data_IF_965205381338
#
_entry.id   IF_965205381338
#
_cell.length_a   1.000
_cell.length_b   1.000
_cell.length_c   1.000
_cell.angle_alpha   90.00
_cell.angle_beta   90.00
_cell.angle_gamma   90.00
#
_symmetry.space_group_name_H-M   'P 1'
#
loop_
_entity.id
_entity.type
_entity.pdbx_description
1 polymer ?
#
# COMPACT_ATOMS: atom_id res chain seq x y z
N UNK A 1 64.76 28.76 10.15
CA UNK A 1 63.78 27.49 9.24
C UNK A 1 62.14 27.81 8.72
N UNK A 2 62.21 28.02 7.81
CA UNK A 2 60.63 28.44 7.77
C UNK A 2 59.60 27.11 7.40
N UNK A 3 58.77 26.64 7.72
CA UNK A 3 58.18 25.36 8.01
C UNK A 3 57.03 25.15 6.85
N UNK A 4 57.19 25.00 5.38
CA UNK A 4 55.99 24.94 4.29
C UNK A 4 54.61 24.20 4.92
N UNK A 5 53.25 25.27 4.74
CA UNK A 5 52.31 25.18 4.58
C UNK A 5 51.49 23.79 3.50
N UNK A 6 51.40 22.52 4.55
CA UNK A 6 51.14 21.58 3.31
C UNK A 6 49.64 21.92 3.51
N UNK A 7 49.89 22.04 2.11
CA UNK A 7 48.33 22.13 1.34
C UNK A 7 47.25 20.64 1.25
N UNK A 8 46.64 20.57 2.10
CA UNK A 8 45.66 19.49 1.91
C UNK A 8 44.67 19.53 1.16
N UNK A 9 44.45 18.79 -0.02
CA UNK A 9 43.55 18.62 -1.26
C UNK A 9 42.45 18.32 -0.23
N UNK A 10 41.08 19.52 -1.05
CA UNK A 10 39.98 18.74 -0.26
C UNK A 10 39.13 17.71 -0.85
N UNK A 11 38.72 16.24 0.21
CA UNK A 11 37.99 15.17 -0.51
C UNK A 11 36.91 15.48 -1.09
N UNK A 12 37.03 14.54 -2.34
CA UNK A 12 35.69 14.48 -3.59
C UNK A 12 34.69 13.86 -2.89
N UNK A 13 33.55 14.79 -2.15
CA UNK A 13 32.99 14.05 -1.42
C UNK A 13 31.45 14.31 -1.89
N UNK A 14 31.53 14.20 -3.39
CA UNK A 14 30.54 14.12 -4.67
C UNK A 14 29.63 12.91 -4.36
N UNK A 15 29.48 11.86 -4.04
CA UNK A 15 28.67 10.58 -4.19
C UNK A 15 27.68 10.33 -2.57
N UNK A 16 28.23 11.02 -1.32
CA UNK A 16 27.29 11.24 -0.19
C UNK A 16 27.09 11.95 0.15
N UNK A 17 26.39 12.78 -0.96
CA UNK A 17 25.53 14.42 -0.82
C UNK A 17 24.39 13.79 -1.64
N UNK A 18 24.02 13.18 -2.97
CA UNK A 18 23.26 12.77 -3.54
C UNK A 18 22.39 12.50 -2.39
N UNK A 19 22.88 10.71 -2.10
CA UNK A 19 21.85 10.17 -0.89
C UNK A 19 21.24 10.85 -0.15
N UNK A 20 21.98 11.59 0.81
CA UNK A 20 21.54 12.51 1.54
C UNK A 20 20.55 13.39 1.47
N UNK A 21 20.55 13.50 0.44
CA UNK A 21 19.41 14.31 -0.23
C UNK A 21 18.11 13.89 -0.59
N UNK A 22 17.57 12.53 -1.17
CA UNK A 22 16.92 12.04 -1.69
C UNK A 22 16.49 11.17 -0.62
N UNK A 23 17.16 10.57 0.90
CA UNK A 23 16.51 10.11 1.85
C UNK A 23 15.49 11.12 2.46
N UNK A 24 16.25 12.46 2.42
CA UNK A 24 15.33 13.54 3.11
C UNK A 24 14.06 14.24 2.60
N UNK A 25 14.28 14.11 1.36
CA UNK A 25 12.53 14.09 0.68
C UNK A 25 11.70 13.54 0.74
N UNK A 26 12.43 11.86 0.74
CA UNK A 26 10.97 10.64 0.85
C UNK A 26 11.02 10.93 2.38
N UNK A 27 11.43 11.54 3.57
CA UNK A 27 11.15 11.05 4.60
C UNK A 27 10.40 12.36 5.11
N UNK A 28 10.20 14.36 4.18
CA UNK A 28 9.21 14.91 3.93
C UNK A 28 8.13 14.06 3.40
N UNK A 29 8.40 14.15 2.67
CA UNK A 29 7.09 13.46 2.14
C UNK A 29 6.11 12.55 2.38
N UNK A 30 6.68 11.69 3.17
CA UNK A 30 6.02 10.52 4.19
C UNK A 30 5.54 11.56 5.47
N UNK A 31 6.47 12.77 6.05
CA UNK A 31 6.02 13.60 7.17
C UNK A 31 4.49 14.16 6.69
N UNK A 32 4.83 14.82 5.18
CA UNK A 32 3.70 15.57 4.54
C UNK A 32 2.17 15.17 4.27
N UNK A 33 2.22 13.38 3.91
CA UNK A 33 1.28 12.84 3.67
C UNK A 33 0.67 12.58 5.50
N UNK A 34 1.27 12.09 6.17
CA UNK A 34 0.80 11.77 7.43
C UNK A 34 0.29 13.31 8.12
N UNK A 35 0.44 14.27 7.97
CA UNK A 35 -0.27 15.48 7.71
C UNK A 35 -1.60 15.87 7.52
N UNK A 36 -1.36 15.22 6.19
CA UNK A 36 -2.81 15.50 5.28
C UNK A 36 -3.87 15.10 5.39
N UNK A 37 -3.48 13.63 6.00
CA UNK A 37 -4.29 12.07 6.41
C UNK A 37 -5.00 12.84 7.79
N UNK A 38 -4.02 13.28 8.54
CA UNK A 38 -4.27 13.59 10.15
C UNK A 38 -5.37 14.42 9.73
N UNK A 39 -5.41 15.72 8.82
CA UNK A 39 -6.16 17.20 9.24
C UNK A 39 -7.47 16.46 8.68
N UNK A 40 -7.29 15.08 7.45
CA UNK A 40 -8.29 15.21 6.76
C UNK A 40 -9.22 13.78 7.95
N UNK A 41 -8.53 13.39 8.94
CA UNK A 41 -9.37 12.31 9.28
C UNK A 41 -9.93 13.39 10.79
N UNK A 42 -9.40 13.98 11.00
CA UNK A 42 -10.39 15.70 11.87
C UNK A 42 -11.27 15.91 11.46
N UNK A 43 -11.08 16.62 10.12
CA UNK A 43 -12.44 17.42 9.64
C UNK A 43 -13.49 16.32 8.78
N UNK A 44 -13.08 14.83 8.87
CA UNK A 44 -14.21 13.72 8.46
C UNK A 44 -15.01 13.54 9.64
N UNK A 45 -14.43 13.24 11.12
CA UNK A 45 -14.58 13.83 12.43
C UNK A 45 -15.81 14.21 12.72
N UNK A 46 -16.03 15.34 12.20
CA UNK A 46 -17.20 16.82 12.39
C UNK A 46 -16.86 17.23 13.65
N UNK A 47 -16.00 16.75 14.48
CA UNK A 47 -15.99 17.81 15.30
C UNK A 47 -15.39 19.13 15.84
N UNK A 48 -14.71 19.25 14.38
CA UNK A 48 -14.04 20.92 14.12
C UNK A 48 -15.31 22.25 14.56
N UNK A 49 -14.40 23.45 15.35
CA UNK A 49 -15.47 24.45 15.13
C UNK A 49 -15.16 25.00 13.52
N UNK A 50 -16.48 25.50 12.93
CA UNK A 50 -16.46 26.14 12.00
C UNK A 50 -15.83 27.12 11.21
N UNK A 51 -14.90 27.47 11.67
CA UNK A 51 -13.63 28.60 11.76
C UNK A 51 -12.70 27.56 11.45
N UNK A 52 -12.43 26.34 12.73
CA UNK A 52 -11.20 25.44 12.45
C UNK A 52 -10.86 24.62 11.46
N UNK A 53 -12.24 24.11 11.13
CA UNK A 53 -12.95 23.11 9.62
C UNK A 53 -12.93 24.23 8.27
N UNK A 54 -12.69 25.38 8.34
CA UNK A 54 -13.01 26.06 7.35
C UNK A 54 -10.84 26.39 7.09
N UNK A 55 -10.42 26.35 8.10
CA UNK A 55 -9.05 26.92 8.39
C UNK A 55 -8.45 25.29 7.26
N UNK A 56 -8.80 24.35 8.16
CA UNK A 56 -8.42 23.31 7.83
C UNK A 56 -8.21 22.59 6.31
N UNK A 57 -9.40 22.70 5.73
CA UNK A 57 -9.52 22.89 4.40
C UNK A 57 -8.91 23.67 3.84
N UNK A 58 -8.16 24.96 4.20
CA UNK A 58 -7.74 25.62 3.34
C UNK A 58 -5.76 25.16 3.25
N UNK A 59 -5.86 24.43 4.69
CA UNK A 59 -4.84 24.12 4.99
C UNK A 59 -4.13 22.74 4.03
N UNK A 60 -4.94 22.41 3.61
CA UNK A 60 -4.87 20.75 2.86
C UNK A 60 -4.64 21.24 1.45
N UNK A 61 -5.59 22.12 1.23
CA UNK A 61 -5.50 22.62 -0.51
C UNK A 61 -3.94 23.11 -0.43
N UNK A 62 -3.41 23.99 0.40
CA UNK A 62 -1.88 24.52 0.56
C UNK A 62 -0.85 23.36 0.61
N UNK A 63 -1.08 22.00 1.10
CA UNK A 63 -0.54 21.29 1.35
C UNK A 63 -0.06 20.03 0.33
N UNK A 64 -1.47 20.23 -0.17
CA UNK A 64 -1.42 19.25 -1.91
C UNK A 64 -0.75 20.11 -2.74
N UNK A 65 -0.57 21.29 -3.06
CA UNK A 65 -0.38 21.78 -4.02
C UNK A 65 1.11 21.67 -3.88
N UNK A 66 1.42 21.38 -5.07
CA UNK A 66 2.92 21.34 -6.25
C UNK A 66 3.78 22.74 -5.79
N UNK A 67 3.21 23.88 -6.09
CA UNK A 67 3.76 24.86 -5.87
C UNK A 67 4.11 25.46 -5.00
N UNK A 68 3.70 25.26 -3.35
CA UNK A 68 4.15 25.99 -2.55
C UNK A 68 5.79 25.29 -2.07
N UNK A 69 6.25 26.57 -1.37
CA UNK A 69 7.60 25.74 -0.98
C UNK A 69 7.73 25.63 0.03
N UNK A 70 8.71 24.50 0.57
CA UNK A 70 8.97 23.14 1.04
C UNK A 70 9.05 24.23 2.49
N UNK A 71 9.43 25.09 2.91
CA UNK A 71 9.28 25.73 4.06
C UNK A 71 7.58 26.16 4.55
N UNK A 72 7.06 26.74 3.59
CA UNK A 72 5.61 27.24 4.15
C UNK A 72 4.97 25.65 4.17
N UNK A 73 5.14 24.64 3.52
CA UNK A 73 4.73 23.08 3.94
C UNK A 73 4.89 23.20 5.49
N UNK A 74 6.35 23.04 6.09
CA UNK A 74 6.61 22.96 6.96
C UNK A 74 5.96 23.37 8.40
N UNK A 75 6.20 24.69 7.68
CA UNK A 75 5.27 25.66 8.72
C UNK A 75 3.85 25.88 8.92
N UNK A 76 2.93 25.45 8.19
CA UNK A 76 1.61 24.66 8.69
C UNK A 76 1.59 23.74 9.18
N UNK A 77 2.24 22.81 8.70
CA UNK A 77 2.32 21.47 9.24
C UNK A 77 2.36 21.56 10.88
N UNK A 78 3.63 22.58 10.99
CA UNK A 78 3.59 22.83 12.87
C UNK A 78 2.86 24.04 13.21
N UNK A 79 2.35 24.61 12.33
CA UNK A 79 1.23 25.65 13.34
C UNK A 79 -0.02 25.08 13.39
N UNK A 80 -0.25 23.73 12.13
CA UNK A 80 -2.03 23.39 12.56
C UNK A 80 -1.59 21.83 13.50
N UNK A 81 -0.66 21.06 13.22
CA UNK A 81 -0.35 19.78 14.58
C UNK A 81 0.64 19.60 15.57
N UNK A 82 1.16 20.89 15.93
CA UNK A 82 2.58 21.02 16.53
C UNK A 82 3.38 20.25 16.26
N UNK A 83 4.24 19.37 16.70
CA UNK A 83 5.13 18.35 16.60
C UNK A 83 4.88 17.24 16.14
N UNK A 84 4.68 17.32 14.66
CA UNK A 84 4.22 15.95 14.03
C UNK A 84 4.82 14.74 14.25
N UNK A 85 6.17 14.54 14.36
CA UNK A 85 7.34 13.87 13.86
C UNK A 85 7.27 13.30 15.36
N UNK A 86 6.94 13.62 16.77
CA UNK A 86 6.78 12.96 18.04
C UNK A 86 5.46 12.15 17.57
N UNK A 87 4.28 12.28 17.22
CA UNK A 87 3.18 11.90 17.08
C UNK A 87 3.39 10.90 15.93
N UNK A 88 3.95 10.92 14.73
CA UNK A 88 4.14 9.78 14.22
C UNK A 88 4.53 8.95 14.64
N UNK A 89 5.86 8.72 15.34
CA UNK A 89 6.13 7.84 16.08
C UNK A 89 5.92 7.45 17.22
N UNK A 90 4.71 7.40 18.01
CA UNK A 90 3.35 7.40 19.00
C UNK A 90 2.79 6.61 18.14
N UNK A 91 2.01 7.37 17.22
CA UNK A 91 0.91 5.98 16.51
C UNK A 91 2.09 4.71 15.82
N UNK A 92 3.16 4.92 15.20
CA UNK A 92 4.03 3.46 15.11
C UNK A 92 3.65 2.59 16.23
N UNK A 93 4.24 2.91 17.17
CA UNK A 93 4.60 2.62 18.86
C UNK A 93 2.50 1.76 18.91
N UNK A 94 1.86 2.79 18.79
CA UNK A 94 0.60 1.79 19.10
C UNK A 94 -0.06 1.27 18.01
N UNK A 95 0.41 1.37 16.54
CA UNK A 95 -0.14 0.15 15.55
C UNK A 95 0.78 -1.24 15.86
N UNK A 96 2.17 -0.96 16.55
CA UNK A 96 3.24 -1.91 16.44
C UNK A 96 2.88 -2.84 17.61
N UNK A 97 1.72 -2.47 18.82
CA UNK A 97 1.10 -3.12 20.22
C UNK A 97 -0.04 -3.66 19.48
N UNK A 98 -1.00 -3.08 18.23
CA UNK A 98 -1.58 -3.58 18.05
C UNK A 98 -2.21 -5.07 17.39
N UNK A 99 -0.79 -4.89 16.02
CA UNK A 99 -0.73 -6.29 15.75
C UNK A 99 0.06 -7.68 16.52
N UNK A 100 0.67 -7.13 17.18
CA UNK A 100 1.20 -8.26 18.59
C UNK A 100 -0.07 -8.59 19.09
N UNK A 101 -1.26 -8.18 19.14
CA UNK A 101 -2.30 -8.23 19.92
C UNK A 101 -3.19 -8.96 18.57
N UNK A 102 -2.98 -9.79 17.42
CA UNK A 102 -3.96 -10.05 16.39
C UNK A 102 -3.57 -11.58 17.15
N UNK A 103 -4.03 -12.39 17.83
CA UNK A 103 -3.96 -13.67 18.07
C UNK A 103 -4.43 -14.31 16.86
N UNK A 104 -4.44 -14.80 15.96
CA UNK A 104 -4.96 -16.02 15.56
C UNK A 104 -5.55 -16.73 16.11
N UNK A 105 -6.89 -16.70 16.67
CA UNK A 105 -7.53 -18.09 16.33
C UNK A 105 -7.29 -19.21 15.31
N UNK A 106 -6.55 -20.05 15.57
CA UNK A 106 -6.77 -21.19 14.74
C UNK A 106 -7.73 -21.47 15.44
N UNK A 107 -9.46 -21.81 14.97
CA UNK A 107 -10.69 -21.71 14.83
C UNK A 107 -10.93 -23.38 15.79
N UNK A 108 -10.36 -24.13 16.37
CA UNK A 108 -10.70 -25.25 17.06
C UNK A 108 -11.88 -26.36 17.24
N UNK A 109 -12.62 -24.89 17.00
CA UNK A 109 -14.13 -25.70 17.20
C UNK A 109 -14.97 -25.71 16.29
N UNK A 110 -13.89 -25.31 14.78
CA UNK A 110 -14.47 -25.56 12.90
C UNK A 110 -13.38 -26.89 12.71
N UNK A 111 -12.63 -27.63 13.92
CA UNK A 111 -12.04 -28.39 13.35
C UNK A 111 -12.47 -30.02 13.82
N UNK A 112 -13.67 -29.81 15.02
CA UNK A 112 -14.11 -31.03 15.38
C UNK A 112 -15.35 -31.21 14.56
N UNK A 113 -15.34 -32.19 13.73
CA UNK A 113 -16.62 -32.91 13.30
C UNK A 113 -16.96 -32.74 11.44
N UNK A 114 -16.88 -31.56 10.81
CA UNK A 114 -16.59 -31.66 9.34
C UNK A 114 -16.10 -30.80 8.08
N UNK A 115 -14.79 -30.14 8.86
CA UNK A 115 -13.85 -29.42 7.72
C UNK A 115 -13.52 -30.76 7.19
N UNK A 116 -13.95 -30.44 6.19
CA UNK A 116 -13.13 -31.76 4.46
C UNK A 116 -11.86 -30.91 4.11
N UNK A 117 -10.73 -31.71 4.56
CA UNK A 117 -9.29 -31.10 4.15
C UNK A 117 -9.40 -31.07 3.09
N UNK A 118 -9.07 -29.89 2.09
CA UNK A 118 -8.76 -29.50 0.67
C UNK A 118 -8.29 -30.81 -0.15
N UNK A 119 -8.73 -31.20 -0.42
CA UNK A 119 -8.30 -32.10 -1.52
C UNK A 119 -8.09 -31.83 -2.98
N UNK A 120 -6.38 -31.80 -3.13
CA UNK A 120 -6.49 -31.76 -4.82
C UNK A 120 -6.63 -33.01 -5.56
N UNK A 121 -7.66 -32.43 -6.66
CA UNK A 121 -8.13 -33.29 -7.26
C UNK A 121 -7.19 -33.49 -9.18
N UNK A 122 -6.71 -34.75 -9.36
CA UNK A 122 -6.16 -34.51 -10.79
C UNK A 122 -6.90 -33.85 -11.85
N UNK A 123 -6.65 -33.30 -13.15
CA UNK A 123 -7.48 -33.06 -13.92
C UNK A 123 -8.27 -34.45 -14.49
N UNK A 124 -8.12 -35.53 -14.69
CA UNK A 124 -8.01 -36.52 -15.42
C UNK A 124 -9.32 -37.30 -14.90
N UNK A 125 -9.58 -36.89 -12.82
CA UNK A 125 -10.39 -37.60 -12.72
C UNK A 125 -11.62 -37.13 -12.86
N UNK A 126 -11.47 -35.70 -13.28
CA UNK A 126 -12.72 -34.72 -13.93
C UNK A 126 -13.67 -35.37 -14.90
N UNK A 127 -12.69 -35.98 -16.15
CA UNK A 127 -12.84 -36.43 -16.99
C UNK A 127 -13.52 -37.73 -17.16
N UNK A 128 -13.46 -38.69 -16.07
CA UNK A 128 -14.37 -40.01 -15.86
C UNK A 128 -15.68 -39.48 -15.26
N UNK A 129 -15.92 -38.38 -14.59
CA UNK A 129 -17.60 -38.31 -13.95
C UNK A 129 -17.99 -37.62 -14.99
N UNK A 130 -19.59 -37.95 -15.03
CA UNK A 130 -20.16 -38.18 -16.27
C UNK A 130 -20.63 -36.06 -16.36
N UNK A 131 -21.55 -36.33 -17.14
CA UNK A 131 -21.73 -34.44 -17.21
C UNK A 131 -22.12 -33.74 -16.33
N UNK A 132 -22.36 -34.25 -15.76
CA UNK A 132 -22.98 -34.05 -14.22
C UNK A 132 -21.91 -33.08 -12.90
N UNK A 133 -20.50 -33.07 -13.08
CA UNK A 133 -19.56 -32.99 -12.35
C UNK A 133 -19.78 -30.79 -13.02
N UNK A 134 -20.38 -30.56 -11.99
CA UNK A 134 -19.97 -28.68 -11.67
C UNK A 134 -19.58 -29.01 -10.04
N UNK A 135 -18.53 -27.87 -10.37
CA UNK A 135 -17.52 -26.73 -9.45
C UNK A 135 -19.06 -26.15 -8.59
N UNK A 136 -19.68 -26.20 -7.82
CA UNK A 136 -20.64 -25.46 -6.89
C UNK A 136 -19.68 -23.87 -6.55
N UNK A 137 -19.20 -23.07 -7.12
CA UNK A 137 -18.99 -21.76 -6.51
C UNK A 137 -20.02 -21.13 -5.38
N UNK A 138 -21.51 -21.47 -5.53
CA UNK A 138 -22.20 -21.14 -4.61
C UNK A 138 -21.86 -21.29 -3.14
N UNK A 139 -20.66 -21.22 -2.65
CA UNK A 139 -21.28 -21.10 -0.98
C UNK A 139 -21.15 -19.75 -0.79
N UNK A 140 -22.65 -19.35 -0.20
CA UNK A 140 -23.16 -18.56 1.25
C UNK A 140 -23.81 -17.77 0.24
N UNK A 141 -24.94 -17.84 -0.06
CA UNK A 141 -26.21 -16.73 -0.12
C UNK A 141 -27.58 -17.36 0.19
N UNK A 142 -27.82 -17.97 1.93
CA UNK A 142 -28.90 -18.39 2.39
C UNK A 142 -29.16 -16.78 2.72
N UNK A 143 -30.17 -16.31 2.20
CA UNK A 143 -31.56 -15.24 2.67
C UNK A 143 -32.58 -16.20 1.98
N UNK A 144 -33.40 -15.92 3.00
CA UNK A 144 -34.93 -16.93 2.95
C UNK A 144 -35.85 -16.41 2.02
N UNK A 145 -37.14 -17.13 1.93
CA UNK A 145 -38.09 -17.35 0.34
C UNK A 145 -38.53 -16.28 0.43
N UNK A 146 -38.88 -16.10 -1.09
CA UNK A 146 -39.77 -16.31 -1.84
C UNK A 146 -40.17 -15.00 -2.75
N UNK A 147 -40.10 -15.48 -4.08
CA UNK A 147 -41.39 -15.44 -5.33
C UNK A 147 -40.63 -14.30 -6.44
N UNK A 148 -40.70 -14.69 -7.30
CA UNK A 148 -40.98 -13.99 -8.62
C UNK A 148 -39.79 -13.37 -9.70
N UNK A 149 -39.27 -13.99 -11.08
CA UNK A 149 -39.78 -13.52 -12.10
C UNK A 149 -39.47 -12.32 -12.39
N UNK A 150 -38.12 -11.35 -12.80
CA UNK A 150 -38.09 -10.85 -13.57
C UNK A 150 -36.78 -11.02 -14.74
N UNK A 151 -36.63 -11.55 -16.00
CA UNK A 151 -35.15 -11.12 -16.81
C UNK A 151 -35.13 -9.55 -17.13
N UNK A 152 -34.14 -9.03 -16.70
CA UNK A 152 -33.01 -8.29 -17.64
C UNK A 152 -31.79 -8.64 -18.04
N UNK A 153 -31.84 -9.33 -19.02
CA UNK A 153 -31.02 -9.36 -19.65
C UNK A 153 -29.51 -8.42 -19.90
N UNK A 154 -28.96 -7.36 -19.55
CA UNK A 154 -27.27 -7.01 -20.16
C UNK A 154 -26.20 -6.97 -20.36
N UNK A 155 -26.23 -7.81 -22.00
CA UNK A 155 -24.15 -8.29 -21.71
C UNK A 155 -23.97 -7.12 -21.38
N UNK A 156 -22.87 -7.27 -20.73
CA UNK A 156 -21.29 -6.64 -20.95
C UNK A 156 -20.17 -7.07 -21.69
N UNK A 157 -19.64 -7.44 -22.50
CA UNK A 157 -18.71 -8.47 -23.24
C UNK A 157 -17.63 -7.20 -22.81
N UNK A 158 -16.67 -8.07 -22.04
CA UNK A 158 -15.12 -7.15 -21.96
C UNK A 158 -14.19 -8.50 -22.05
N UNK A 159 -14.13 -8.38 -23.47
CA UNK A 159 -12.55 -9.08 -24.05
C UNK A 159 -11.05 -8.30 -23.55
N UNK A 160 -10.73 -9.32 -22.62
CA UNK A 160 -9.57 -9.46 -22.04
C UNK A 160 -8.64 -10.29 -22.85
N UNK A 161 -8.06 -9.82 -24.22
CA UNK A 161 -7.20 -10.56 -24.47
C UNK A 161 -6.18 -10.57 -23.78
N UNK A 162 -5.85 -12.36 -23.78
CA UNK A 162 -4.89 -12.44 -22.95
C UNK A 162 -3.94 -12.82 -24.10
N UNK A 163 -2.57 -11.50 -24.06
CA UNK A 163 -1.73 -11.44 -25.05
C UNK A 163 -0.66 -13.00 -24.71
N UNK A 164 -1.04 -14.15 -25.27
CA UNK A 164 -0.34 -15.27 -25.53
C UNK A 164 1.23 -15.00 -25.72
N UNK A 165 1.93 -15.03 -24.49
CA UNK A 165 3.49 -15.32 -23.99
C UNK A 165 3.86 -15.89 -25.36
N UNK A 166 4.48 -15.57 -26.62
CA UNK A 166 5.43 -16.22 -27.42
C UNK A 166 6.80 -16.50 -26.74
N UNK A 167 6.86 -17.58 -25.91
CA UNK A 167 8.40 -17.82 -25.96
C UNK A 167 8.85 -18.11 -27.75
N UNK A 168 9.80 -17.21 -27.69
CA UNK A 168 10.49 -17.23 -28.81
C UNK A 168 11.68 -18.21 -28.65
N UNK A 169 11.53 -19.75 -29.56
CA UNK A 169 12.49 -20.90 -29.09
C UNK A 169 13.87 -19.95 -30.84
N UNK A 170 14.51 -19.49 -29.66
CA UNK A 170 15.59 -18.75 -30.11
C UNK A 170 16.82 -18.08 -29.29
N UNK A 171 16.56 -17.16 -28.50
CA UNK A 171 17.39 -16.43 -27.54
C UNK A 171 18.11 -16.81 -26.41
N UNK A 172 18.86 -17.68 -26.05
CA UNK A 172 20.09 -17.86 -25.19
C UNK A 172 20.16 -16.90 -24.33
N UNK A 173 19.43 -16.72 -23.48
CA UNK A 173 20.33 -16.02 -22.21
C UNK A 173 21.92 -16.24 -22.61
N UNK A 174 22.40 -14.64 -22.66
CA UNK A 174 23.97 -14.98 -22.27
C UNK A 174 24.39 -13.89 -21.14
N UNK A 175 24.69 -14.22 -20.07
CA UNK A 175 25.31 -13.43 -18.85
C UNK A 175 26.92 -12.96 -19.27
N UNK A 176 27.29 -11.49 -19.28
CA UNK A 176 28.13 -11.04 -19.90
C UNK A 176 29.30 -10.86 -18.56
N UNK A 177 29.87 -11.79 -18.48
CA UNK A 177 31.17 -11.97 -17.37
C UNK A 177 32.20 -12.08 -17.80
N UNK A 178 32.98 -11.12 -17.53
CA UNK A 178 34.86 -11.58 -17.77
C UNK A 178 35.15 -12.58 -16.69
N UNK A 179 35.87 -13.43 -16.85
CA UNK A 179 36.66 -14.56 -15.90
C UNK A 179 37.64 -14.22 -16.06
N UNK A 180 38.64 -13.46 -15.07
CA UNK A 180 39.83 -13.05 -15.19
C UNK A 180 40.79 -14.35 -14.44
#
# INVERSE_FOLDING_TARGET
MKSIKSMRKPPLAGVAHLKRDADSDVQFELELYWCIQQLETALNGGKLSQKIAADTVKNIKILKSSNVPLIRKRQIMKASLGDYRAKMKEEEKKMSIASKQIKFTEDANLISDNIKKSSFVKKSAILTSGKDFRFDFNARTKLDDCAKDNEQHLQNNAELEVNSLHFTNGSQFKFNFVIE
#
